data_IF_386144044358
#
_entry.id   IF_386144044358
#
_cell.length_a   1.000
_cell.length_b   1.000
_cell.length_c   1.000
_cell.angle_alpha   90.00
_cell.angle_beta   90.00
_cell.angle_gamma   90.00
#
_symmetry.space_group_name_H-M   'P 1'
#
loop_
_entity.id
_entity.type
_entity.pdbx_description
1 polymer ?
#
# COMPACT_ATOMS: atom_id res chain seq x y z
N UNK A 1 -28.81 17.69 2.21
CA UNK A 1 -27.68 17.61 1.36
C UNK A 1 -28.12 15.84 1.05
N UNK A 2 -28.70 15.63 -0.19
CA UNK A 2 -28.89 14.03 -0.29
C UNK A 2 -28.11 12.86 -1.33
N UNK A 3 -27.50 11.99 -0.66
CA UNK A 3 -26.63 11.23 -1.30
C UNK A 3 -26.90 10.54 -2.54
N UNK A 4 -26.35 10.94 -3.54
CA UNK A 4 -26.62 10.59 -4.80
C UNK A 4 -26.42 8.92 -5.38
N UNK A 5 -25.41 8.41 -4.40
CA UNK A 5 -24.92 7.36 -5.11
C UNK A 5 -24.51 6.48 -4.20
N UNK A 6 -24.26 4.73 -3.42
CA UNK A 6 -23.58 4.30 -2.79
C UNK A 6 -23.38 2.93 -3.51
N UNK A 7 -22.05 2.64 -3.22
CA UNK A 7 -22.04 0.97 -3.92
C UNK A 7 -22.36 -0.04 -2.65
N UNK A 8 -22.81 -0.93 -3.30
CA UNK A 8 -23.68 -2.24 -2.75
C UNK A 8 -22.67 -3.27 -2.23
N UNK A 9 -21.83 -3.46 -2.46
CA UNK A 9 -20.31 -4.31 -1.84
C UNK A 9 -18.85 -3.46 -1.85
N UNK A 10 -19.01 -3.39 -0.67
CA UNK A 10 -18.28 -2.42 -0.14
C UNK A 10 -16.68 -3.51 0.28
N UNK A 11 -17.55 -4.65 0.58
CA UNK A 11 -16.10 -5.67 1.59
C UNK A 11 -15.53 -6.62 0.57
N UNK A 12 -16.35 -6.32 -1.02
CA UNK A 12 -15.65 -7.22 -2.09
C UNK A 12 -14.33 -6.55 -2.42
N UNK A 13 -14.29 -5.25 -2.32
CA UNK A 13 -13.77 -4.41 -2.64
C UNK A 13 -11.70 -4.74 -2.70
N UNK A 14 -10.97 -4.14 -3.44
CA UNK A 14 -9.59 -4.34 -2.97
C UNK A 14 -9.03 -3.42 -1.77
N UNK A 15 -9.83 -2.70 -1.84
CA UNK A 15 -9.72 -1.69 -0.28
C UNK A 15 -10.08 -1.75 0.58
N UNK A 16 -11.34 -2.87 1.06
CA UNK A 16 -11.63 -3.33 2.15
C UNK A 16 -10.35 -4.85 2.40
N UNK A 17 -10.18 -5.70 1.59
CA UNK A 17 -8.88 -6.61 1.53
C UNK A 17 -7.40 -5.56 2.23
N UNK A 18 -7.34 -4.22 1.43
CA UNK A 18 -6.24 -4.07 2.06
C UNK A 18 -6.58 -3.60 3.39
N UNK A 19 -7.25 -2.95 4.12
CA UNK A 19 -8.17 -2.81 5.54
C UNK A 19 -7.44 -4.03 6.48
N UNK A 20 -8.03 -4.85 5.75
CA UNK A 20 -8.65 -6.32 6.88
C UNK A 20 -6.54 -6.73 6.90
N UNK A 21 -5.73 -6.22 5.88
CA UNK A 21 -4.15 -6.65 5.74
C UNK A 21 -3.63 -5.77 6.82
N UNK A 22 -3.80 -4.86 6.67
CA UNK A 22 -3.37 -3.54 7.81
C UNK A 22 -3.95 -4.07 9.45
N UNK A 23 -5.02 -4.50 9.17
CA UNK A 23 -5.73 -4.99 10.95
C UNK A 23 -4.59 -5.95 11.26
N UNK A 24 -4.27 -6.63 10.41
CA UNK A 24 -4.08 -8.26 10.62
C UNK A 24 -2.63 -8.15 10.80
N UNK A 25 -2.03 -7.01 10.14
CA UNK A 25 -0.71 -7.10 10.50
C UNK A 25 -0.07 -6.10 11.70
N UNK A 26 -0.30 -5.06 11.91
CA UNK A 26 -0.51 -4.08 13.22
C UNK A 26 -1.31 -4.24 14.22
N UNK A 27 -2.59 -5.25 14.52
CA UNK A 27 -3.03 -5.50 15.52
C UNK A 27 -3.60 -4.29 16.07
N UNK A 28 -4.74 -3.43 14.40
CA UNK A 28 -5.00 -1.91 15.01
C UNK A 28 -6.76 -2.26 14.37
N UNK A 29 -7.75 -1.77 14.81
CA UNK A 29 -9.37 -1.40 14.47
C UNK A 29 -9.63 -0.50 13.32
N UNK A 30 -9.55 -0.56 12.25
CA UNK A 30 -9.88 0.65 11.29
C UNK A 30 -11.27 0.14 10.64
N UNK A 31 -12.16 1.10 11.28
CA UNK A 31 -13.58 0.66 11.01
C UNK A 31 -14.01 1.11 9.95
N UNK A 32 -13.58 1.80 9.16
CA UNK A 32 -13.93 2.45 7.59
C UNK A 32 -12.67 3.03 7.28
N UNK A 33 -12.71 3.64 5.58
CA UNK A 33 -11.93 4.09 4.65
C UNK A 33 -11.72 5.31 5.19
N UNK A 34 -12.10 6.13 6.60
CA UNK A 34 -11.49 7.45 7.24
C UNK A 34 -10.51 6.99 8.03
N UNK A 35 -11.03 5.95 8.76
CA UNK A 35 -9.92 5.39 9.63
C UNK A 35 -8.75 5.26 9.00
N UNK A 36 -8.48 4.16 8.14
CA UNK A 36 -7.41 4.06 7.23
C UNK A 36 -6.84 4.86 6.63
N UNK A 37 -7.42 5.95 6.53
CA UNK A 37 -6.46 7.03 5.36
C UNK A 37 -6.26 8.07 6.71
N UNK A 38 -6.31 8.40 8.07
CA UNK A 38 -5.91 8.89 8.78
C UNK A 38 -4.65 7.87 9.49
N UNK A 39 -4.87 6.21 9.40
CA UNK A 39 -3.79 5.92 10.01
C UNK A 39 -3.06 5.94 8.99
N UNK A 40 -3.09 6.38 7.94
CA UNK A 40 -2.17 6.37 6.50
C UNK A 40 -1.31 7.35 6.61
N UNK A 41 -1.98 8.42 7.29
CA UNK A 41 -1.43 10.16 7.29
C UNK A 41 -0.23 9.83 8.73
N UNK A 42 -1.04 9.20 9.79
CA UNK A 42 -0.24 9.01 11.15
C UNK A 42 1.03 7.86 10.69
N UNK A 43 0.96 7.00 10.11
CA UNK A 43 2.14 5.85 9.71
C UNK A 43 2.44 6.00 8.39
N UNK A 44 3.16 6.56 7.64
CA UNK A 44 3.40 6.81 6.31
C UNK A 44 4.32 5.86 5.90
N UNK A 45 5.24 5.71 6.98
CA UNK A 45 6.14 4.32 6.26
C UNK A 45 6.02 3.42 6.44
N UNK A 46 4.92 2.80 7.70
CA UNK A 46 4.17 1.71 7.37
C UNK A 46 3.40 1.27 6.29
N UNK A 47 2.53 2.44 6.43
CA UNK A 47 2.08 2.06 5.15
C UNK A 47 2.30 2.30 3.95
N UNK A 48 2.93 2.47 3.55
CA UNK A 48 3.54 2.51 2.01
C UNK A 48 5.04 1.22 2.31
N UNK A 49 5.28 0.68 3.39
CA UNK A 49 5.65 -0.63 3.31
C UNK A 49 4.45 -1.48 2.98
N UNK A 50 3.53 -1.47 3.83
CA UNK A 50 2.21 -2.33 3.26
C UNK A 50 2.00 -2.28 2.08
N UNK A 51 1.64 -0.79 1.51
CA UNK A 51 1.07 -0.69 -0.09
C UNK A 51 2.51 -1.46 -0.91
N UNK A 52 3.56 -1.91 -0.94
CA UNK A 52 4.59 -2.28 -1.27
C UNK A 52 4.35 -3.60 -1.03
N UNK A 53 4.09 -4.10 -0.24
CA UNK A 53 3.64 -5.73 0.15
C UNK A 53 2.28 -6.34 -0.39
N UNK A 54 1.40 -5.76 0.02
CA UNK A 54 0.37 -6.05 -0.62
C UNK A 54 -0.07 -6.20 -2.74
N UNK A 55 0.75 -5.49 -2.56
CA UNK A 55 0.99 -5.74 -4.09
C UNK A 55 1.75 -6.13 -4.80
N UNK A 56 2.91 -6.82 -3.70
CA UNK A 56 4.09 -8.42 -3.94
C UNK A 56 4.95 -6.89 -4.79
N UNK A 57 5.18 -6.13 -4.56
CA UNK A 57 6.43 -5.40 -5.66
C UNK A 57 7.47 -6.18 -5.38
N UNK A 58 8.18 -6.29 -6.30
CA UNK A 58 9.53 -7.21 -6.31
C UNK A 58 10.73 -6.18 -6.44
N UNK A 59 11.36 -6.32 -5.31
CA UNK A 59 12.71 -5.66 -5.19
C UNK A 59 13.91 -6.25 -5.44
N UNK A 60 14.78 -5.94 -6.39
CA UNK A 60 16.10 -6.53 -6.32
C UNK A 60 16.66 -6.28 -4.94
N UNK A 61 17.20 -5.30 -4.63
CA UNK A 61 17.77 -4.79 -3.10
C UNK A 61 16.46 -4.05 -2.41
N UNK A 62 16.01 -4.81 -1.03
CA UNK A 62 15.24 -4.00 -0.02
C UNK A 62 15.65 -3.05 0.21
N UNK A 63 14.53 -1.89 0.43
CA UNK A 63 14.53 -0.88 1.30
C UNK A 63 15.16 -1.26 2.70
N UNK A 64 16.53 0.14 2.96
CA UNK A 64 16.82 -0.01 4.62
C UNK A 64 15.76 0.81 5.24
N UNK A 65 15.38 2.30 4.92
CA UNK A 65 14.46 2.55 4.93
C UNK A 65 13.47 3.13 4.32
N UNK A 66 12.19 2.92 4.91
CA UNK A 66 10.70 3.44 3.71
C UNK A 66 10.70 4.98 3.55
N UNK A 67 11.13 5.58 4.61
CA UNK A 67 10.63 7.20 4.52
C UNK A 67 11.58 7.90 5.30
N UNK A 68 12.36 8.64 4.81
CA UNK A 68 13.07 9.62 5.70
C UNK A 68 13.02 11.16 5.30
N UNK A 69 12.83 12.30 6.22
CA UNK A 69 12.18 13.52 5.90
C UNK A 69 12.57 14.43 6.74
N UNK A 70 12.88 15.51 6.82
CA UNK A 70 12.78 16.50 8.10
C UNK A 70 11.51 17.92 6.93
N UNK A 71 11.32 17.93 6.11
CA UNK A 71 10.70 18.29 5.09
C UNK A 71 9.80 17.94 4.01
N UNK A 72 8.39 18.50 3.13
CA UNK A 72 8.11 17.77 2.20
C UNK A 72 9.18 17.34 1.13
N UNK A 73 9.79 18.23 0.61
CA UNK A 73 10.96 18.63 -0.14
C UNK A 73 12.18 17.83 0.19
N UNK A 74 12.60 17.29 1.20
CA UNK A 74 14.25 16.36 1.02
C UNK A 74 13.51 14.91 1.68
N UNK A 75 12.17 14.51 1.52
CA UNK A 75 11.52 13.51 1.50
C UNK A 75 12.28 12.18 0.89
N UNK A 76 12.72 11.15 1.52
CA UNK A 76 13.52 10.22 0.39
C UNK A 76 12.57 8.80 1.04
N UNK A 77 12.36 8.62 -0.08
CA UNK A 77 11.12 7.29 0.38
C UNK A 77 12.18 5.77 -0.76
N UNK A 78 12.02 4.70 0.34
CA UNK A 78 12.69 3.29 -0.07
C UNK A 78 13.84 3.42 -0.67
N UNK A 79 14.52 3.95 0.17
CA UNK A 79 16.12 4.22 0.92
C UNK A 79 16.78 2.99 0.22
N UNK A 80 17.96 2.59 -0.74
CA UNK A 80 18.96 1.77 -0.46
C UNK A 80 17.87 0.61 -1.72
N UNK A 81 16.40 0.61 -1.77
CA UNK A 81 15.59 -0.09 -3.06
C UNK A 81 16.38 -0.32 -4.01
N UNK A 82 16.40 -1.10 -4.99
CA UNK A 82 16.61 -1.27 -6.38
C UNK A 82 15.17 -1.39 -6.95
N UNK A 83 15.00 -1.68 -7.96
CA UNK A 83 13.78 -2.25 -8.87
C UNK A 83 13.85 -1.90 -9.84
N UNK A 84 13.49 -3.07 -11.25
CA UNK A 84 12.55 -2.39 -12.21
C UNK A 84 11.36 -2.13 -12.96
N UNK A 85 11.32 -0.58 -13.14
CA UNK A 85 9.64 -0.49 -13.39
C UNK A 85 8.82 -1.30 -14.12
N UNK A 86 9.61 -1.48 -15.58
CA UNK A 86 8.99 -2.15 -16.50
C UNK A 86 8.80 -3.56 -16.27
N UNK A 87 9.86 -4.33 -15.56
CA UNK A 87 9.46 -5.53 -15.15
C UNK A 87 8.27 -5.48 -13.96
N UNK A 88 7.95 -4.66 -13.09
CA UNK A 88 6.93 -4.58 -12.06
C UNK A 88 5.43 -4.51 -12.77
N UNK A 89 5.43 -3.30 -13.92
CA UNK A 89 4.08 -3.45 -15.03
C UNK A 89 4.11 -4.93 -15.86
N UNK A 90 4.98 -5.00 -16.44
CA UNK A 90 4.62 -6.33 -17.51
C UNK A 90 4.77 -7.85 -16.73
N UNK A 91 4.96 -7.64 -15.98
CA UNK A 91 5.11 -9.45 -14.93
C UNK A 91 3.95 -9.25 -15.16
N UNK A 92 3.62 -10.68 -15.72
CA UNK A 92 2.59 -11.61 -16.41
C UNK A 92 2.38 -12.31 -15.03
N UNK A 93 1.08 -12.32 -15.14
CA UNK A 93 -0.02 -13.04 -14.36
C UNK A 93 -0.48 -14.34 -15.08
N UNK A 94 -0.09 -14.78 -15.79
CA UNK A 94 -0.36 -16.12 -16.47
C UNK A 94 1.26 -17.29 -15.90
N UNK A 95 0.46 -18.67 -15.98
CA UNK A 95 1.31 -19.51 -15.68
C UNK A 95 2.06 -20.15 -17.02
N UNK A 96 2.57 -19.13 -17.75
CA UNK A 96 3.13 -19.19 -19.01
C UNK A 96 5.07 -20.07 -18.15
N UNK A 97 5.10 -20.98 -18.74
CA UNK A 97 6.63 -21.92 -19.13
C UNK A 97 6.83 -22.01 -19.83
N UNK A 98 7.88 -21.48 -20.02
CA UNK A 98 9.10 -21.41 -21.80
C UNK A 98 9.59 -22.35 -21.48
#
# INVERSE_FOLDING_TARGET
>A
MSIVWQPHAIQDTQMAQFLHDVEARFNVRLNDYDALYAWSIEHKALFWQTVAQFFKFKFFTPATCILKYTSLLDAKWFIGATFNFAEQLLARRDNYQA
#
